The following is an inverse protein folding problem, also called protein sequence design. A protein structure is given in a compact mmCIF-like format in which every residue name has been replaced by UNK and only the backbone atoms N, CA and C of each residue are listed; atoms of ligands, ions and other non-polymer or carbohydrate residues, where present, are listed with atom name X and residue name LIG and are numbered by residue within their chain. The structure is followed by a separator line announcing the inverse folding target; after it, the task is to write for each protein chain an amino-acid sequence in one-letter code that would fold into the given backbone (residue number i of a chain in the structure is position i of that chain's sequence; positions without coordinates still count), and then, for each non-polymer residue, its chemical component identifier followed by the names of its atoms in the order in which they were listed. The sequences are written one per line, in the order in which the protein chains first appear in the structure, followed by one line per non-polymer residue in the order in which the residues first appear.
data_IF_085474953299
#
_entry.id   IF_085474953299
#
_cell.length_a   1.000
_cell.length_b   1.000
_cell.length_c   1.000
_cell.angle_alpha   90.00
_cell.angle_beta   90.00
_cell.angle_gamma   90.00
#
_symmetry.space_group_name_H-M   'P 1'
#
loop_
_entity.id
_entity.type
_entity.pdbx_description
1 polymer ?
#
# COMPACT_ATOMS: atom_id res chain seq x y z
N UNK A 1 3.80 15.68 -1.55
CA UNK A 1 2.35 15.52 -2.08
C UNK A 1 2.20 14.61 -1.41
N UNK A 2 2.81 13.88 -0.29
CA UNK A 2 1.77 12.57 0.66
C UNK A 2 1.68 13.00 2.02
N UNK A 3 2.17 14.85 2.23
CA UNK A 3 1.46 15.11 3.42
C UNK A 3 0.02 15.92 3.33
N UNK A 4 -0.99 15.46 2.82
CA UNK A 4 -1.88 15.91 2.67
C UNK A 4 -2.68 15.28 3.36
N UNK A 5 -3.75 15.96 4.82
CA UNK A 5 -4.62 15.32 5.87
C UNK A 5 -5.41 14.49 5.04
N UNK A 6 -5.12 13.21 6.35
CA UNK A 6 -6.11 12.15 6.13
C UNK A 6 -6.69 11.95 7.48
N UNK A 7 -7.25 13.21 7.84
CA UNK A 7 -8.18 12.91 9.21
C UNK A 7 -9.49 12.95 8.98
N UNK A 8 -9.78 11.81 8.70
CA UNK A 8 -10.89 11.00 8.82
C UNK A 8 -11.73 10.09 7.88
N UNK A 9 -10.74 9.62 6.96
CA UNK A 9 -11.45 8.30 6.55
C UNK A 9 -11.29 7.01 7.41
N UNK A 10 -12.08 6.87 7.43
CA UNK A 10 -12.90 5.48 8.53
C UNK A 10 -12.22 4.26 7.76
N UNK A 11 -11.75 3.49 8.42
CA UNK A 11 -11.14 2.30 7.61
C UNK A 11 -12.28 1.42 6.80
N UNK A 12 -13.25 1.66 7.28
CA UNK A 12 -14.59 0.95 6.30
C UNK A 12 -14.86 1.19 5.18
N UNK A 13 -14.41 2.67 4.74
CA UNK A 13 -14.92 3.46 3.54
C UNK A 13 -13.85 3.35 2.40
N UNK A 14 -12.32 3.16 2.99
CA UNK A 14 -11.67 2.78 1.78
C UNK A 14 -11.62 1.38 1.15
N UNK A 15 -12.24 0.85 1.85
CA UNK A 15 -12.48 -0.46 1.35
C UNK A 15 -13.64 -1.16 1.47
N UNK A 16 -14.51 0.28 0.76
CA UNK A 16 -16.09 0.44 0.07
C UNK A 16 -15.78 -0.86 -1.34
N UNK A 17 -17.09 -2.03 -0.25
CA UNK A 17 -16.66 -3.11 -1.71
C UNK A 17 -18.14 -2.80 -2.65
N UNK A 18 -16.83 -2.70 -3.73
CA UNK A 18 -17.46 -2.76 -5.12
C UNK A 18 -18.86 -3.30 -5.30
N UNK A 19 -19.85 -2.95 -5.70
CA UNK A 19 -21.71 -3.62 -5.72
C UNK A 19 -21.35 -4.68 -6.90
N UNK A 20 -20.23 -4.49 -7.90
CA UNK A 20 -20.02 -4.89 -9.04
C UNK A 20 -20.24 -6.84 -9.14
N UNK A 21 -20.71 -7.41 -9.22
CA UNK A 21 -20.67 -9.05 -9.32
C UNK A 21 -19.14 -9.42 -9.31
N UNK A 22 -18.58 -8.82 -10.09
CA UNK A 22 -17.12 -9.30 -10.24
C UNK A 22 -16.13 -8.29 -9.64
N UNK A 23 -16.36 -8.02 -8.25
CA UNK A 23 -15.68 -6.85 -7.75
C UNK A 23 -15.07 -5.50 -8.24
N UNK A 24 -14.30 -5.19 -7.21
CA UNK A 24 -13.33 -4.15 -8.26
C UNK A 24 -12.26 -4.38 -9.04
N UNK A 25 -11.94 -5.41 -9.15
CA UNK A 25 -11.39 -6.12 -10.05
C UNK A 25 -12.17 -5.98 -11.83
N UNK A 26 -13.18 -6.35 -11.54
CA UNK A 26 -14.06 -6.65 -12.94
C UNK A 26 -14.49 -5.15 -13.65
N UNK A 27 -15.06 -4.28 -12.01
CA UNK A 27 -15.43 -2.80 -12.61
C UNK A 27 -14.37 -2.04 -13.24
N UNK A 28 -12.82 -2.39 -13.12
CA UNK A 28 -11.80 -1.39 -13.39
C UNK A 28 -11.15 -1.91 -15.18
N UNK A 29 -11.71 -1.05 -16.12
CA UNK A 29 -11.12 -2.07 -17.45
C UNK A 29 -9.97 -1.46 -17.78
N UNK A 30 -8.89 -0.95 -17.41
CA UNK A 30 -7.60 -0.74 -17.67
C UNK A 30 -6.44 -1.63 -16.40
N UNK A 31 -5.26 -1.27 -16.62
CA UNK A 31 -4.35 -1.95 -15.52
C UNK A 31 -3.86 -0.56 -14.66
N UNK A 32 -4.36 0.53 -15.29
CA UNK A 32 -4.04 1.92 -14.24
C UNK A 32 -4.77 2.27 -13.68
N UNK A 33 -6.26 1.63 -13.99
CA UNK A 33 -7.32 1.77 -12.96
C UNK A 33 -7.23 0.71 -12.21
N UNK A 34 -6.82 -0.09 -12.23
CA UNK A 34 -6.56 -1.68 -11.21
C UNK A 34 -5.76 -1.01 -10.29
N UNK A 35 -4.02 -0.72 -10.99
CA UNK A 35 -3.18 -0.21 -9.77
C UNK A 35 -3.89 0.82 -8.92
N UNK A 36 -4.56 2.09 -9.84
CA UNK A 36 -5.18 3.55 -9.25
C UNK A 36 -5.95 3.12 -7.89
N UNK A 37 -7.06 1.76 -7.81
CA UNK A 37 -7.60 1.44 -7.22
C UNK A 37 -6.90 1.02 -5.75
N UNK A 38 -6.09 0.14 -6.16
CA UNK A 38 -4.91 -0.60 -4.61
C UNK A 38 -4.13 0.34 -4.00
N UNK A 39 -4.07 1.90 -4.57
CA UNK A 39 -2.98 2.23 -4.25
C UNK A 39 -3.58 2.78 -3.05
N UNK A 40 -2.67 3.09 -1.79
CA UNK A 40 -3.01 3.46 -0.41
C UNK A 40 -4.33 2.80 0.19
N UNK A 41 -5.07 1.73 -0.03
CA UNK A 41 -6.04 0.20 0.29
C UNK A 41 -5.26 -0.31 0.84
N UNK A 42 -5.98 -1.08 1.53
CA UNK A 42 -5.66 -2.41 2.43
C UNK A 42 -5.71 -3.74 1.81
N UNK A 43 -6.27 -3.74 0.63
CA UNK A 43 -6.55 -4.86 -0.40
C UNK A 43 -5.69 -4.73 -1.15
N UNK A 44 -4.73 -6.17 -1.16
CA UNK A 44 -3.48 -6.73 -1.41
C UNK A 44 -2.20 -6.43 -0.96
N UNK A 45 -2.31 -5.53 0.22
CA UNK A 45 -1.25 -4.42 0.60
C UNK A 45 -0.12 -5.95 1.60
N UNK A 46 1.34 -5.85 0.79
CA UNK A 46 2.57 -6.38 1.23
C UNK A 46 3.07 -5.82 1.94
N UNK A 47 3.24 -4.68 2.31
CA UNK A 47 4.14 -4.05 3.03
C UNK A 47 3.38 -2.65 3.68
N UNK A 48 3.86 -2.28 4.92
CA UNK A 48 3.01 -1.50 5.93
C UNK A 48 4.06 -0.59 6.21
N UNK A 49 4.13 1.01 6.42
CA UNK A 49 4.62 1.55 7.09
C UNK A 49 4.39 2.36 7.98
N UNK A 50 5.02 1.97 9.06
CA UNK A 50 4.65 2.24 10.55
C UNK A 50 5.31 3.76 10.44
N UNK A 51 4.35 4.85 10.59
CA UNK A 51 4.55 6.25 10.85
C UNK A 51 4.16 7.00 12.21
N UNK A 52 5.21 7.87 12.76
CA UNK A 52 4.82 8.88 13.48
C UNK A 52 5.84 8.00 15.34
N UNK A 53 5.70 8.96 16.37
CA UNK A 53 6.20 8.56 17.25
C UNK A 53 5.27 7.95 18.18
N UNK A 54 5.87 7.37 19.54
CA UNK A 54 5.02 6.99 20.26
C UNK A 54 3.60 6.65 20.18
N UNK A 55 2.26 6.90 20.87
CA UNK A 55 0.49 6.65 20.41
C UNK A 55 0.65 7.15 19.07
N UNK A 56 0.93 7.77 19.23
CA UNK A 56 0.72 8.51 17.20
C UNK A 56 1.10 7.39 16.46
N UNK A 57 1.52 6.01 16.29
CA UNK A 57 2.01 5.27 14.95
C UNK A 57 1.10 5.00 14.41
N UNK A 58 0.86 5.67 13.37
CA UNK A 58 -0.30 5.03 12.46
C UNK A 58 0.82 4.09 11.15
N UNK A 59 -0.01 3.06 10.86
CA UNK A 59 0.18 1.72 10.00
C UNK A 59 -0.30 2.62 8.89
N UNK A 60 0.43 2.46 7.59
CA UNK A 60 -0.06 3.04 6.28
C UNK A 60 0.14 1.28 5.07
N UNK A 61 -1.00 1.10 4.94
CA UNK A 61 -0.78 -0.06 3.54
C UNK A 61 -0.32 0.53 2.25
N UNK A 62 0.70 -0.10 1.72
CA UNK A 62 1.23 -0.23 0.36
C UNK A 62 1.84 -0.99 -0.36
N UNK A 63 1.70 -0.99 -1.45
CA UNK A 63 1.83 -1.86 -2.27
C UNK A 63 3.51 -1.87 -3.09
N UNK A 64 4.81 -2.92 -2.67
CA UNK A 64 5.90 -3.30 -2.96
C UNK A 64 5.95 -3.13 -4.72
N UNK A 65 4.94 -3.74 -5.27
CA UNK A 65 5.08 -3.93 -6.75
C UNK A 65 5.05 -2.09 -7.44
N UNK A 66 3.99 -1.35 -6.82
CA UNK A 66 3.64 -0.49 -7.35
C UNK A 66 5.06 0.81 -6.95
N UNK A 67 5.16 0.69 -5.58
CA UNK A 67 6.49 1.28 -5.09
C UNK A 67 7.85 1.34 -5.95
N UNK A 68 7.81 -0.40 -5.98
CA UNK A 68 9.53 -0.39 -7.10
C UNK A 68 8.99 0.15 -8.32
N UNK A 69 7.83 0.00 -9.17
CA UNK A 69 7.90 0.60 -10.46
C UNK A 69 7.84 2.34 -10.51
N UNK A 70 7.43 2.95 -9.49
CA UNK A 70 7.17 4.07 -9.50
C UNK A 70 8.55 4.80 -8.75
N UNK A 71 9.53 4.48 -7.95
CA UNK A 71 10.55 4.63 -7.67
C UNK A 71 11.94 3.54 -7.60
N UNK A 72 13.33 3.81 -7.74
CA UNK A 72 14.54 3.23 -7.91
C UNK A 72 15.00 3.00 -6.19
N UNK A 73 14.33 3.83 -5.33
CA UNK A 73 14.98 3.39 -3.83
C UNK A 73 14.00 2.40 -3.55
N UNK A 74 12.65 2.82 -3.79
CA UNK A 74 12.00 1.20 -3.27
C UNK A 74 12.57 -0.14 -4.29
N UNK A 75 12.26 -0.05 -5.14
CA UNK A 75 12.83 -0.76 -5.73
C UNK A 75 14.24 -1.84 -5.65
N UNK A 76 15.42 -0.48 -4.82
CA UNK A 76 16.50 -1.26 -4.05
C UNK A 76 16.23 -2.19 -3.11
N UNK A 77 15.24 -1.54 -2.35
CA UNK A 77 14.82 -1.42 -0.71
C UNK A 77 13.96 -2.74 -0.75
N UNK A 78 13.28 -3.31 -1.48
CA UNK A 78 12.77 -4.71 -1.96
C UNK A 78 13.16 -5.72 -2.89
N UNK A 79 13.56 -5.13 -3.97
CA UNK A 79 14.29 -6.36 -4.72
C UNK A 79 15.77 -6.21 -5.17
N UNK A 80 16.60 -5.33 -4.22
CA UNK A 80 17.79 -4.87 -4.31
C UNK A 80 18.92 -5.43 -3.09
N UNK A 81 18.28 -6.34 -1.98
CA UNK A 81 19.03 -6.61 -1.01
C UNK A 81 19.07 -6.34 0.13
N UNK A 82 18.66 -4.88 0.39
CA UNK A 82 18.36 -4.53 1.42
C UNK A 82 17.26 -4.24 2.34
N UNK A 83 16.64 -5.22 1.94
CA UNK A 83 15.70 -5.50 2.97
C UNK A 83 16.75 -6.05 4.47
N UNK A 84 16.65 -6.09 5.34
CA UNK A 84 17.39 -6.79 6.81
C UNK A 84 16.64 -8.14 6.03
N UNK A 85 17.14 -9.30 5.75
CA UNK A 85 17.02 -10.49 5.76
C UNK A 85 16.98 -10.43 7.36
N UNK A 86 15.19 -10.74 8.06
CA UNK A 86 15.92 -11.08 9.72
C UNK A 86 17.04 -12.25 9.93
N UNK A 87 17.96 -11.53 10.79
CA UNK A 87 18.88 -12.47 11.18
C UNK A 87 18.10 -13.13 12.24
N UNK A 88 17.85 -14.66 11.50
CA UNK A 88 17.77 -16.03 12.27
C UNK A 88 18.91 -16.11 12.76
N UNK A 89 19.24 -15.92 14.25
CA UNK A 89 20.26 -16.19 15.08
C UNK A 89 21.67 -16.70 14.65
N UNK A 90 22.89 -15.97 15.13
CA UNK A 90 23.64 -16.64 15.82
C UNK A 90 24.16 -16.34 16.96
#
# INVERSE_FOLDING_TARGET
MWLRKNKGMSRRAANAVDDNPLGWQGAKTTLKERISYMYCKDVLADVYFTVGKDDMRQRIPAHKFVLSIGSVVFDAMFNGGLTPQNSRGC
#
